data_IF_197501176026
#
_entry.id   IF_197501176026
#
_cell.length_a   1.000
_cell.length_b   1.000
_cell.length_c   1.000
_cell.angle_alpha   90.00
_cell.angle_beta   90.00
_cell.angle_gamma   90.00
#
_symmetry.space_group_name_H-M   'P 1'
#
loop_
_entity.id
_entity.type
_entity.pdbx_description
1 polymer ?
#
# COMPACT_ATOMS: atom_id res chain seq x y z
N UNK A 1 3.83 11.89 15.85
CA UNK A 1 4.63 10.54 15.44
C UNK A 1 3.41 9.81 14.26
N UNK A 2 3.89 9.07 13.50
CA UNK A 2 3.67 8.58 12.37
C UNK A 2 3.66 6.90 13.02
N UNK A 3 2.87 5.85 13.12
CA UNK A 3 2.84 4.56 13.26
C UNK A 3 1.96 3.82 12.60
N UNK A 4 2.48 2.59 11.88
CA UNK A 4 1.29 1.58 11.40
C UNK A 4 1.31 0.81 12.54
N UNK A 5 -0.22 0.16 12.81
CA UNK A 5 -0.49 -0.91 13.21
C UNK A 5 -1.19 -2.06 12.28
N UNK A 6 -0.88 -3.37 12.91
CA UNK A 6 -1.89 -4.57 12.22
C UNK A 6 -2.53 -5.11 12.98
N UNK A 7 -3.77 -5.40 12.23
CA UNK A 7 -5.00 -5.97 12.98
C UNK A 7 -4.99 -7.04 12.05
N UNK A 8 -4.41 -8.43 13.20
CA UNK A 8 -4.37 -9.95 12.35
C UNK A 8 -6.19 -10.45 11.78
N UNK A 9 -5.52 -11.43 11.45
CA UNK A 9 -6.97 -12.31 10.63
C UNK A 9 -7.65 -12.48 12.23
N UNK A 10 -9.09 -12.65 12.39
CA UNK A 10 -9.66 -12.72 13.67
C UNK A 10 -9.83 -12.05 14.84
N UNK A 11 -8.98 -10.78 14.78
CA UNK A 11 -8.93 -9.59 15.32
C UNK A 11 -10.61 -8.74 15.60
N UNK A 12 -10.31 -8.27 16.43
CA UNK A 12 -11.64 -6.89 15.66
C UNK A 12 -11.68 -5.51 15.05
N UNK A 13 -12.15 -5.92 13.84
CA UNK A 13 -11.53 -4.97 12.57
C UNK A 13 -12.64 -3.71 12.35
N UNK A 14 -13.37 -3.43 13.32
CA UNK A 14 -14.06 -2.58 13.27
C UNK A 14 -13.76 -1.08 12.39
N UNK A 15 -11.88 -0.68 13.56
CA UNK A 15 -12.11 0.15 12.86
C UNK A 15 -11.21 0.89 11.09
N UNK A 16 -10.60 -0.86 10.95
CA UNK A 16 -10.40 -0.76 9.50
C UNK A 16 -11.20 -0.33 8.63
N UNK A 17 -12.41 -1.15 8.71
CA UNK A 17 -13.39 -0.99 7.96
C UNK A 17 -14.28 0.50 8.52
N UNK A 18 -14.42 1.19 8.86
CA UNK A 18 -14.89 2.55 9.30
C UNK A 18 -13.97 2.97 8.09
N UNK A 19 -12.70 3.16 8.17
CA UNK A 19 -11.66 3.90 7.33
C UNK A 19 -11.66 3.67 5.96
N UNK A 20 -11.99 1.99 5.76
CA UNK A 20 -12.63 1.94 3.87
C UNK A 20 -13.87 2.59 3.71
N UNK A 21 -14.92 2.61 4.77
CA UNK A 21 -16.17 3.19 4.44
C UNK A 21 -16.01 4.52 4.22
N UNK A 22 -15.62 5.33 5.15
CA UNK A 22 -15.02 6.73 4.54
C UNK A 22 -14.18 7.18 3.15
N UNK A 23 -13.59 6.23 3.29
CA UNK A 23 -12.66 6.94 2.18
C UNK A 23 -13.55 6.14 0.53
N UNK A 24 -13.72 4.85 0.30
CA UNK A 24 -14.69 4.02 -0.41
C UNK A 24 -16.46 3.92 -0.57
N UNK A 25 -16.68 3.91 0.45
CA UNK A 25 -18.70 4.32 0.77
C UNK A 25 -18.23 2.42 0.40
N UNK A 26 -17.04 1.62 1.07
CA UNK A 26 -17.67 0.08 1.03
C UNK A 26 -17.54 -0.68 2.63
N UNK A 27 -18.73 -1.48 2.81
CA UNK A 27 -18.20 -1.74 4.27
C UNK A 27 -17.84 -3.41 4.13
N UNK A 28 -17.88 -3.81 5.27
CA UNK A 28 -17.25 -5.90 5.01
C UNK A 28 -17.91 -6.46 3.57
N UNK A 29 -16.78 -7.03 3.73
CA UNK A 29 -16.97 -8.35 2.46
C UNK A 29 -16.09 -9.14 2.79
N UNK A 30 -16.01 -10.53 2.14
CA UNK A 30 -15.86 -11.72 2.71
C UNK A 30 -14.86 -12.04 2.87
N UNK A 31 -13.34 -11.59 2.06
CA UNK A 31 -12.63 -11.20 2.41
C UNK A 31 -11.84 -10.61 3.46
N UNK A 32 -12.50 -9.96 4.06
CA UNK A 32 -12.12 -9.17 5.70
C UNK A 32 -11.74 -10.64 6.63
N UNK A 33 -12.90 -11.44 6.46
CA UNK A 33 -12.51 -12.61 7.51
C UNK A 33 -11.14 -13.05 7.28
N UNK A 34 -10.48 -13.40 6.53
CA UNK A 34 -9.39 -13.42 6.14
C UNK A 34 -8.16 -13.22 6.35
N UNK A 35 -8.38 -11.45 5.89
CA UNK A 35 -7.36 -10.97 5.33
C UNK A 35 -6.43 -9.80 6.61
N UNK A 36 -5.58 -9.75 6.82
CA UNK A 36 -4.85 -8.63 8.09
C UNK A 36 -4.82 -7.45 7.36
N UNK A 37 -5.11 -6.62 8.43
CA UNK A 37 -5.41 -4.91 8.13
C UNK A 37 -4.28 -4.42 8.66
N UNK A 38 -4.12 -3.05 7.64
CA UNK A 38 -3.04 -2.45 8.46
C UNK A 38 -3.96 -0.56 8.54
N UNK A 39 -3.79 -0.54 9.66
CA UNK A 39 -3.81 1.37 9.80
C UNK A 39 -2.85 2.16 10.39
N UNK A 40 -2.47 2.99 9.74
CA UNK A 40 -1.84 4.24 9.48
C UNK A 40 -2.51 5.02 10.72
N UNK A 41 -1.49 6.00 11.77
CA UNK A 41 -2.03 6.71 12.40
C UNK A 41 -0.93 7.68 12.68
N UNK A 42 -1.59 9.04 12.77
CA UNK A 42 -0.95 10.09 12.99
C UNK A 42 -1.12 10.57 13.82
N UNK A 43 -0.11 10.46 15.12
CA UNK A 43 -0.32 10.91 16.45
C UNK A 43 -1.57 10.94 17.19
N UNK A 44 -1.42 9.24 16.63
CA UNK A 44 -2.63 8.49 17.82
C UNK A 44 -4.19 8.77 16.76
N UNK A 45 -4.32 9.23 16.11
CA UNK A 45 -5.63 9.34 15.11
C UNK A 45 -5.39 8.43 13.72
N UNK A 46 -6.38 7.30 13.83
CA UNK A 46 -6.27 6.94 12.91
C UNK A 46 -6.28 7.57 11.27
N UNK A 47 -5.49 7.63 10.10
CA UNK A 47 -5.78 8.38 9.34
C UNK A 47 -5.74 7.57 7.52
N UNK A 48 -5.55 6.27 7.26
CA UNK A 48 -5.38 5.74 6.23
C UNK A 48 -5.29 4.25 6.79
N UNK A 49 -5.72 2.99 5.85
CA UNK A 49 -6.00 1.90 5.61
C UNK A 49 -5.40 0.91 4.63
N UNK A 50 -5.00 -0.36 4.88
CA UNK A 50 -5.08 -1.07 3.91
C UNK A 50 -5.49 -2.68 4.14
N UNK A 51 -5.34 -3.36 3.65
CA UNK A 51 -5.64 -5.23 3.57
C UNK A 51 -4.85 -5.86 2.78
N UNK A 52 -4.37 -6.90 3.76
CA UNK A 52 -3.74 -8.08 2.83
C UNK A 52 -3.63 -9.29 3.27
N UNK A 53 -4.26 -9.66 2.23
CA UNK A 53 -4.46 -11.31 2.17
C UNK A 53 -4.04 -11.96 1.01
N UNK A 54 -4.61 -13.59 1.30
CA UNK A 54 -3.56 -14.56 0.43
C UNK A 54 -4.93 -15.19 -0.54
N UNK A 55 -4.87 -15.06 -1.34
CA UNK A 55 -5.42 -15.63 -2.28
C UNK A 55 -4.94 -16.96 -4.13
N UNK A 56 -5.15 -17.54 -4.14
CA UNK A 56 -4.79 -18.20 -5.26
C UNK A 56 -3.86 -17.95 -5.93
N UNK A 57 -3.03 -18.61 -5.01
CA UNK A 57 -1.82 -18.60 -4.85
C UNK A 57 -0.70 -17.26 -4.80
N UNK A 58 -1.53 -16.53 -4.14
CA UNK A 58 -0.16 -14.89 -4.11
C UNK A 58 -0.68 -14.49 -3.00
N UNK A 59 0.15 -13.37 -2.34
CA UNK A 59 -0.98 -12.44 -1.68
C UNK A 59 -1.38 -11.17 -2.31
N UNK A 60 -2.35 -10.41 -1.67
CA UNK A 60 -3.10 -9.28 -2.53
C UNK A 60 -3.03 -8.55 -1.47
N UNK A 61 -2.86 -7.51 -2.09
CA UNK A 61 -3.16 -5.39 -1.67
C UNK A 61 -4.39 -5.28 -1.98
N UNK A 62 -4.79 -4.48 -1.14
CA UNK A 62 -6.28 -3.94 -1.36
C UNK A 62 -6.94 -2.76 -0.50
N UNK A 63 -7.32 -1.90 -1.08
CA UNK A 63 -8.41 -1.26 -0.68
C UNK A 63 -7.17 0.18 0.34
N UNK A 64 -6.32 0.35 -0.67
CA UNK A 64 -5.09 1.15 0.11
C UNK A 64 -5.75 2.74 0.38
N UNK A 65 -6.31 2.59 1.47
CA UNK A 65 -6.77 4.28 1.31
C UNK A 65 -6.51 5.38 2.60
N UNK A 66 -6.59 6.56 2.09
CA UNK A 66 -6.34 7.66 2.99
C UNK A 66 -7.08 8.64 3.11
N UNK A 67 -7.66 8.88 4.13
CA UNK A 67 -8.71 9.84 4.79
C UNK A 67 -8.58 11.01 3.69
N UNK A 68 -9.79 11.99 2.81
CA UNK A 68 -9.57 12.84 2.15
C UNK A 68 -8.53 13.83 2.38
N UNK A 69 -9.24 14.20 4.14
CA UNK A 69 -8.36 15.50 4.67
C UNK A 69 -7.11 15.40 4.99
N UNK A 70 -6.39 13.96 4.40
CA UNK A 70 -4.83 13.66 5.25
C UNK A 70 -4.44 13.14 3.76
N UNK A 71 -4.94 13.73 2.77
CA UNK A 71 -3.99 13.26 1.33
C UNK A 71 -2.68 14.15 1.17
N UNK A 72 -1.88 13.65 0.00
CA UNK A 72 -0.03 14.51 -0.13
C UNK A 72 0.57 14.74 0.97
N UNK A 73 0.70 13.85 2.11
CA UNK A 73 1.15 13.27 3.09
C UNK A 73 2.15 12.26 3.15
N UNK A 74 1.97 11.35 1.85
CA UNK A 74 3.03 10.25 2.02
C UNK A 74 2.46 8.79 2.81
N UNK A 75 1.30 9.07 3.45
CA UNK A 75 0.33 8.03 4.12
C UNK A 75 0.26 6.47 2.83
N UNK A 76 -0.16 6.69 1.52
CA UNK A 76 -0.49 5.94 1.05
C UNK A 76 0.85 5.42 0.67
N UNK A 77 2.07 5.84 0.41
CA UNK A 77 2.96 5.43 0.39
C UNK A 77 3.65 4.42 1.55
N UNK A 78 3.51 4.97 2.72
CA UNK A 78 3.62 4.33 4.00
C UNK A 78 3.05 2.71 3.77
N UNK A 79 1.61 3.20 3.49
CA UNK A 79 0.75 1.73 3.55
C UNK A 79 1.40 0.99 2.42
N UNK A 80 1.77 1.31 1.44
CA UNK A 80 2.42 -0.06 0.06
C UNK A 80 3.31 -0.44 0.64
N UNK A 81 4.55 0.15 1.26
CA UNK A 81 5.80 -0.23 2.01
C UNK A 81 5.32 -0.91 3.42
N UNK A 82 4.66 -0.70 4.15
CA UNK A 82 4.11 -1.56 5.17
C UNK A 82 3.22 -3.20 4.80
N UNK A 83 2.69 -3.11 3.76
CA UNK A 83 1.86 -4.36 2.87
C UNK A 83 2.97 -5.19 2.32
N UNK A 84 3.69 -4.42 1.31
CA UNK A 84 4.97 -5.23 0.81
C UNK A 84 6.06 -6.01 1.75
N UNK A 85 6.35 -5.40 3.02
CA UNK A 85 6.70 -5.69 3.89
C UNK A 85 6.43 -6.50 4.33
N UNK A 86 5.34 -6.77 4.70
CA UNK A 86 4.53 -7.57 5.61
C UNK A 86 4.64 -8.99 4.68
N UNK A 87 4.10 -9.12 3.61
CA UNK A 87 4.15 -9.80 2.45
C UNK A 87 5.78 -10.58 2.13
N UNK A 88 6.88 -9.94 2.00
CA UNK A 88 7.90 -10.29 2.01
C UNK A 88 8.86 -11.10 2.82
N UNK A 89 7.78 -10.71 4.61
CA UNK A 89 7.92 -11.76 6.02
C UNK A 89 7.96 -13.00 5.33
N UNK A 90 6.44 -13.01 5.12
CA UNK A 90 5.95 -14.40 4.72
C UNK A 90 6.20 -15.07 3.52
N UNK A 91 7.22 -14.64 3.33
CA UNK A 91 7.86 -14.95 1.62
C UNK A 91 7.22 -15.01 0.80
N UNK A 92 6.74 -14.00 0.57
CA UNK A 92 5.68 -13.84 -0.77
C UNK A 92 6.86 -14.04 -1.76
N UNK A 93 6.08 -15.05 -3.33
CA UNK A 93 6.35 -15.41 -3.80
C UNK A 93 5.74 -14.50 -4.99
N UNK A 94 4.49 -14.05 -5.03
CA UNK A 94 3.64 -12.93 -5.82
C UNK A 94 3.22 -12.45 -4.99
N UNK A 95 3.24 -11.31 -5.62
CA UNK A 95 2.27 -9.86 -4.88
C UNK A 95 1.08 -9.47 -6.72
N UNK A 96 -0.07 -9.45 -5.79
CA UNK A 96 -1.15 -8.94 -6.88
C UNK A 96 -2.02 -7.52 -5.93
N UNK A 97 -2.44 -6.59 -7.02
CA UNK A 97 -3.51 -5.56 -6.48
C UNK A 97 -3.65 -5.27 -7.77
N UNK A 98 -5.18 -4.56 -7.85
CA UNK A 98 -6.01 -3.94 -8.79
C UNK A 98 -6.42 -2.88 -8.43
N UNK A 99 -6.02 -1.61 -9.50
CA UNK A 99 -6.17 -0.40 -9.40
C UNK A 99 -6.87 0.76 -10.57
N UNK A 100 -7.29 1.52 -10.21
CA UNK A 100 -7.46 2.50 -11.23
C UNK A 100 -6.66 3.06 -11.61
N UNK A 101 -6.87 3.17 -13.33
CA UNK A 101 -5.68 3.58 -14.24
C UNK A 101 -4.77 5.01 -13.61
N UNK A 102 -5.67 6.04 -12.89
CA UNK A 102 -4.62 6.96 -12.45
C UNK A 102 -3.75 6.78 -11.65
N UNK A 103 -3.85 5.40 -10.45
CA UNK A 103 -2.74 5.61 -9.60
C UNK A 103 -2.18 4.30 -10.08
N UNK A 104 -1.99 3.99 -11.39
CA UNK A 104 -1.19 2.88 -12.00
C UNK A 104 0.41 3.69 -12.14
N UNK A 105 0.95 4.60 -12.01
CA UNK A 105 2.22 4.92 -12.07
C UNK A 105 2.70 4.94 -10.72
N UNK A 106 1.60 5.44 -9.68
CA UNK A 106 1.86 4.67 -8.76
C UNK A 106 2.43 3.69 -7.72
N UNK A 107 1.78 2.63 -8.79
CA UNK A 107 2.24 1.45 -7.40
C UNK A 107 3.40 0.98 -8.35
N UNK A 108 3.76 1.43 -9.91
CA UNK A 108 5.17 1.10 -10.81
C UNK A 108 6.44 1.67 -10.09
N UNK A 109 6.30 2.31 -9.22
CA UNK A 109 7.30 2.87 -8.43
C UNK A 109 8.16 2.10 -8.05
N UNK A 110 7.29 1.05 -7.47
CA UNK A 110 7.90 -0.36 -6.00
C UNK A 110 7.78 -1.51 -7.15
N UNK A 111 7.60 -1.07 -8.30
CA UNK A 111 8.44 -2.34 -9.46
C UNK A 111 6.88 -3.41 -9.93
N UNK A 112 5.70 -2.53 -9.49
CA UNK A 112 4.65 -3.64 -10.44
C UNK A 112 4.50 -3.22 -11.66
N UNK A 113 4.29 -4.45 -12.61
CA UNK A 113 4.28 -4.24 -13.86
C UNK A 113 2.44 -4.88 -14.13
N UNK A 114 2.00 -3.70 -15.01
CA UNK A 114 0.30 -4.36 -15.35
C UNK A 114 0.24 -5.40 -16.27
N UNK A 115 -0.56 -6.23 -15.94
CA UNK A 115 -0.84 -7.90 -16.54
C UNK A 115 -1.81 -7.73 -17.13
N UNK A 116 -2.78 -6.29 -17.31
CA UNK A 116 -3.89 -6.22 -18.11
C UNK A 116 -5.41 -5.18 -17.53
N UNK A 117 -6.04 -5.51 -17.65
CA UNK A 117 -7.55 -4.54 -17.29
C UNK A 117 -8.38 -5.64 -16.98
N UNK A 118 -9.18 -5.09 -16.30
CA UNK A 118 -10.50 -6.20 -16.17
C UNK A 118 -11.50 -5.23 -15.35
N UNK A 119 -12.68 -5.35 -15.94
CA UNK A 119 -13.77 -4.59 -15.25
C UNK A 119 -13.67 -2.83 -14.97
N UNK A 120 -12.43 -2.26 -15.67
CA UNK A 120 -12.36 -0.74 -15.90
C UNK A 120 -11.33 -0.83 -14.82
N UNK A 121 -10.58 -1.75 -13.96
CA UNK A 121 -9.40 -1.93 -13.18
C UNK A 121 -8.17 -2.78 -13.78
N UNK A 122 -6.87 -1.71 -13.71
CA UNK A 122 -5.78 -2.50 -14.32
C UNK A 122 -4.70 -3.55 -13.29
N UNK A 123 -4.86 -4.23 -13.56
CA UNK A 123 -4.46 -5.64 -12.79
C UNK A 123 -2.87 -5.45 -13.03
N UNK A 124 -2.03 -5.55 -11.67
CA UNK A 124 -0.98 -5.20 -11.47
C UNK A 124 -0.17 -6.35 -10.22
N UNK A 125 0.87 -6.95 -10.94
CA UNK A 125 2.04 -8.12 -10.01
C UNK A 125 3.77 -7.95 -9.96
N UNK A 126 3.63 -8.23 -9.18
CA UNK A 126 4.98 -8.06 -8.62
C UNK A 126 5.98 -9.66 -8.08
N UNK A 127 6.95 -9.74 -8.94
CA UNK A 127 7.40 -11.55 -8.07
C UNK A 127 8.15 -10.27 -6.77
N UNK A 128 7.93 -11.48 -4.98
CA UNK A 128 9.06 -10.98 -4.23
C UNK A 128 10.27 -10.12 -3.98
N UNK A 129 11.12 -11.38 -5.08
CA UNK A 129 12.16 -10.75 -5.60
C UNK A 129 12.41 -9.24 -6.04
N UNK A 130 11.81 -8.73 -6.58
CA UNK A 130 11.68 -7.81 -7.87
C UNK A 130 11.16 -6.47 -6.71
N UNK A 131 10.51 -6.92 -5.81
CA UNK A 131 10.13 -5.35 -4.92
C UNK A 131 11.46 -4.26 -4.11
N UNK A 132 10.71 -3.26 -4.87
CA UNK A 132 11.96 -2.20 -4.60
C UNK A 132 10.99 -1.03 -3.37
N UNK A 133 11.92 -0.75 -2.63
CA UNK A 133 11.86 -0.21 -1.64
C UNK A 133 12.38 0.81 -1.03
N UNK A 134 13.20 0.89 -1.96
CA UNK A 134 14.27 1.81 -1.61
C UNK A 134 14.58 3.01 -2.51
N UNK A 135 13.15 3.27 -3.36
CA UNK A 135 13.28 4.60 -3.81
C UNK A 135 12.67 5.68 -2.52
N UNK A 136 12.55 7.02 -3.00
CA UNK A 136 11.88 8.26 -2.16
C UNK A 136 10.49 8.34 -2.25
N UNK A 137 9.93 8.56 -1.41
CA UNK A 137 8.31 8.88 -1.65
C UNK A 137 8.01 10.36 -2.50
N UNK A 138 9.48 11.15 -2.68
CA UNK A 138 8.87 12.37 -4.06
C UNK A 138 9.04 13.62 -2.96
N UNK A 139 9.53 14.19 -1.42
CA UNK A 139 9.16 14.79 -0.62
C UNK A 139 10.60 15.25 -0.91
N UNK A 140 11.41 15.46 -1.88
CA UNK A 140 13.02 16.01 -1.63
C UNK A 140 12.60 17.22 -0.77
N UNK A 141 12.31 18.29 -1.19
CA UNK A 141 12.01 19.39 -0.73
C UNK A 141 11.87 19.59 0.92
N UNK A 142 11.46 18.37 1.87
CA UNK A 142 10.89 18.67 3.40
C UNK A 142 11.64 17.37 3.33
N UNK A 143 12.30 16.47 2.91
CA UNK A 143 13.32 16.06 3.18
C UNK A 143 14.78 16.07 3.93
N UNK A 144 15.08 15.60 5.62
CA UNK A 144 15.95 16.21 6.35
C UNK A 144 17.39 14.98 6.14
N UNK A 145 16.91 13.89 4.97
CA UNK A 145 17.99 13.05 4.62
C UNK A 145 18.39 13.50 3.19
N UNK A 146 19.16 14.35 3.07
CA UNK A 146 19.82 14.65 1.68
C UNK A 146 21.05 13.47 1.42
N UNK A 147 21.00 12.54 1.33
CA UNK A 147 21.96 12.12 0.89
C UNK A 147 22.12 11.73 -0.60
N UNK A 148 23.53 10.96 -0.87
CA UNK A 148 23.47 10.55 -2.51
C UNK A 148 22.93 9.45 -2.63
N UNK A 149 21.98 8.76 -2.06
CA UNK A 149 21.05 7.53 -1.81
C UNK A 149 19.81 8.42 -2.36
N UNK A 150 19.33 9.47 -1.50
CA UNK A 150 18.20 10.47 -1.90
C UNK A 150 17.91 10.83 -3.49
N UNK A 151 19.26 11.05 -4.33
CA UNK A 151 18.85 11.32 -5.55
C UNK A 151 18.05 10.55 -6.49
N UNK A 152 16.90 11.46 -7.25
CA UNK A 152 15.83 10.35 -7.74
C UNK A 152 16.65 9.60 -9.08
N UNK A 153 16.43 8.49 -9.17
CA UNK A 153 17.27 7.23 -9.78
C UNK A 153 17.63 7.98 -11.28
N UNK A 154 16.02 8.93 -12.04
CA UNK A 154 15.84 9.58 -13.13
C UNK A 154 17.51 10.69 -13.30
N UNK A 155 18.14 11.25 -12.02
CA UNK A 155 19.18 11.72 -12.06
C UNK A 155 20.30 11.12 -12.31
N UNK A 156 20.24 9.90 -11.57
CA UNK A 156 21.78 9.62 -11.29
C UNK A 156 22.21 8.27 -13.00
N UNK A 157 20.92 8.19 -13.36
CA UNK A 157 21.59 7.36 -14.83
C UNK A 157 21.83 8.02 -16.08
N UNK A 158 22.53 9.75 -15.40
CA UNK A 158 22.35 10.50 -16.58
C UNK A 158 23.62 10.80 -16.43
#
# INVERSE_FOLDING_TARGET
MVQGRWFPSGSDISLPIRLRESVFGRGLDEVDAMAQHVVVYDTDVPVAAARLWWQDGAFRIGDIGVLADQRDRGFGDLLVRLTLYKALTHYAYQIRLECQPEVESFFAQYGFQTDGKENGLVQMSILGENVQLSHCGGNCAECGHRSEECIPKALREN
#
